data_IF_856746326769
#
_entry.id   IF_856746326769
#
_cell.length_a   1.000
_cell.length_b   1.000
_cell.length_c   1.000
_cell.angle_alpha   90.00
_cell.angle_beta   90.00
_cell.angle_gamma   90.00
#
_symmetry.space_group_name_H-M   'P 1'
#
loop_
_entity.id
_entity.type
_entity.pdbx_description
1 polymer ?
#
# COMPACT_ATOMS: atom_id res chain seq x y z
N UNK A 1 13.19 14.24 41.25
CA UNK A 1 13.61 14.68 39.60
C UNK A 1 14.52 13.42 38.90
N UNK A 2 15.21 12.81 39.14
CA UNK A 2 15.73 11.81 38.45
C UNK A 2 15.10 11.44 37.23
N UNK A 3 13.66 10.43 37.81
CA UNK A 3 13.10 9.77 37.15
C UNK A 3 12.48 10.90 35.55
N UNK A 4 12.32 11.92 35.92
CA UNK A 4 11.53 12.41 34.63
C UNK A 4 12.51 12.26 33.31
N UNK A 5 14.25 12.35 33.82
CA UNK A 5 15.23 12.92 32.88
C UNK A 5 15.24 11.83 32.22
N UNK A 6 15.35 10.57 32.78
CA UNK A 6 15.40 9.13 31.95
C UNK A 6 14.17 9.07 31.10
N UNK A 7 13.59 9.14 31.13
CA UNK A 7 11.71 9.52 30.10
C UNK A 7 11.92 9.94 29.51
N UNK A 8 12.68 11.29 29.59
CA UNK A 8 12.69 12.00 28.12
C UNK A 8 14.17 11.45 27.11
N UNK A 9 15.14 10.94 27.70
CA UNK A 9 16.20 10.07 26.99
C UNK A 9 15.41 8.66 26.70
N UNK A 10 14.84 8.14 27.18
CA UNK A 10 14.19 6.98 26.42
C UNK A 10 13.45 7.45 25.22
N UNK A 11 12.30 7.99 25.23
CA UNK A 11 11.70 8.57 24.40
C UNK A 11 12.33 9.01 23.05
N UNK A 12 13.24 10.30 23.70
CA UNK A 12 14.02 10.47 22.50
C UNK A 12 15.03 9.82 21.50
N UNK A 13 15.58 8.52 22.15
CA UNK A 13 16.15 7.58 21.43
C UNK A 13 15.15 6.70 20.40
N UNK A 14 13.91 6.50 21.13
CA UNK A 14 12.99 5.85 20.43
C UNK A 14 12.76 6.91 19.10
N UNK A 15 12.36 7.94 19.30
CA UNK A 15 12.52 8.85 18.31
C UNK A 15 12.99 9.26 17.31
N UNK A 16 15.11 9.03 17.73
CA UNK A 16 15.61 9.11 16.85
C UNK A 16 16.13 8.07 16.34
N UNK A 17 15.74 6.65 16.69
CA UNK A 17 16.07 5.84 16.16
C UNK A 17 15.06 5.22 15.13
N UNK A 18 13.22 5.83 14.93
CA UNK A 18 12.45 5.37 14.53
C UNK A 18 12.80 6.78 13.15
N UNK A 19 12.89 7.87 13.68
CA UNK A 19 13.34 9.40 12.19
C UNK A 19 15.00 8.82 11.88
N UNK A 20 15.91 8.16 12.36
CA UNK A 20 16.85 7.81 11.25
C UNK A 20 16.20 6.28 10.60
N UNK A 21 15.50 5.59 11.20
CA UNK A 21 14.85 4.02 9.87
C UNK A 21 14.17 4.96 9.23
N UNK A 22 13.07 5.91 9.43
CA UNK A 22 12.34 6.49 8.12
C UNK A 22 13.01 6.90 7.38
N UNK A 23 14.23 8.35 7.94
CA UNK A 23 15.05 8.84 6.31
C UNK A 23 16.27 7.75 5.86
N UNK A 24 16.32 6.72 6.45
CA UNK A 24 16.99 5.58 5.61
C UNK A 24 16.56 4.91 4.33
N UNK A 25 15.50 4.65 4.76
CA UNK A 25 14.77 4.11 4.01
C UNK A 25 13.21 4.56 3.14
N UNK A 26 13.08 5.63 2.98
CA UNK A 26 12.85 6.85 2.06
C UNK A 26 13.49 7.79 1.00
N UNK A 27 14.59 7.32 1.40
CA UNK A 27 15.72 7.73 0.40
C UNK A 27 15.99 6.71 -0.78
N UNK A 28 14.98 6.83 -2.14
CA UNK A 28 15.01 6.04 -3.06
C UNK A 28 16.06 6.31 -3.87
N UNK A 29 17.31 6.81 -3.96
CA UNK A 29 18.68 7.12 -4.50
C UNK A 29 18.46 5.99 -6.05
N UNK A 30 17.58 5.40 -6.96
CA UNK A 30 18.13 4.78 -7.97
C UNK A 30 18.28 5.91 -9.08
N UNK A 31 19.36 5.96 -9.17
CA UNK A 31 20.27 6.03 -11.05
C UNK A 31 19.90 4.80 -11.68
N UNK A 32 18.98 5.59 -12.25
CA UNK A 32 18.56 4.56 -13.70
C UNK A 32 18.31 5.29 -14.58
N UNK A 33 18.57 4.63 -15.67
CA UNK A 33 18.21 4.85 -17.39
C UNK A 33 16.79 5.24 -17.41
N UNK A 34 16.12 5.63 -18.20
CA UNK A 34 14.47 6.38 -18.28
C UNK A 34 14.01 4.97 -18.56
N UNK A 35 13.53 3.76 -17.49
CA UNK A 35 12.80 2.98 -17.68
C UNK A 35 11.38 4.03 -17.78
N UNK A 36 10.75 3.71 -18.83
CA UNK A 36 9.08 4.50 -18.92
C UNK A 36 8.19 4.08 -17.52
N UNK A 37 8.89 5.64 -16.43
CA UNK A 37 8.15 5.54 -15.04
C UNK A 37 6.86 5.04 -15.18
N UNK A 38 6.00 3.84 -14.97
CA UNK A 38 4.80 4.23 -15.45
C UNK A 38 4.31 4.43 -13.69
N UNK A 39 3.54 5.54 -13.26
CA UNK A 39 3.26 6.19 -12.08
C UNK A 39 2.10 5.38 -11.75
N UNK A 40 2.74 4.10 -10.89
CA UNK A 40 1.79 3.48 -10.20
C UNK A 40 2.76 3.37 -8.53
N UNK A 41 1.56 3.00 -7.68
CA UNK A 41 1.80 3.16 -6.12
C UNK A 41 3.12 1.58 -6.05
N UNK A 42 4.07 1.72 -5.35
CA UNK A 42 4.96 0.75 -4.67
C UNK A 42 3.86 -0.24 -4.64
N UNK A 43 5.02 -1.13 -5.38
CA UNK A 43 4.06 -2.43 -4.95
C UNK A 43 3.57 -2.88 -3.41
N UNK A 44 4.73 -2.71 -2.82
CA UNK A 44 4.01 -3.03 -1.35
C UNK A 44 2.88 -2.06 -0.55
N UNK A 45 2.75 -1.19 -1.12
CA UNK A 45 1.78 0.00 -0.55
C UNK A 45 0.23 -1.02 -1.66
N UNK A 46 0.15 -1.22 -2.31
CA UNK A 46 -0.76 -2.21 -3.55
C UNK A 46 -1.08 -3.44 -2.67
N UNK A 47 0.00 -4.43 -2.07
CA UNK A 47 -0.21 -5.10 -1.14
C UNK A 47 -0.80 -4.80 -0.31
N UNK A 48 -0.46 -3.83 0.86
CA UNK A 48 -1.09 -3.88 1.95
C UNK A 48 -2.64 -3.16 2.36
N UNK A 49 -2.55 -2.54 0.97
CA UNK A 49 -4.44 -1.96 0.71
C UNK A 49 -5.09 -3.13 0.38
N UNK A 50 -4.76 -4.09 -0.61
CA UNK A 50 -5.63 -5.04 -1.08
C UNK A 50 -6.00 -5.68 0.01
N UNK A 51 -4.58 -6.06 0.91
CA UNK A 51 -4.89 -7.20 2.03
C UNK A 51 -5.88 -6.44 3.28
N UNK A 52 -5.68 -5.10 3.67
CA UNK A 52 -5.99 -4.25 4.41
C UNK A 52 -7.81 -4.31 3.90
N UNK A 53 -8.20 -4.09 2.39
CA UNK A 53 -9.34 -3.90 1.87
C UNK A 53 -10.09 -4.91 2.01
N UNK A 54 -9.30 -6.30 1.68
CA UNK A 54 -10.00 -7.78 1.38
C UNK A 54 -10.42 -7.69 2.83
N UNK A 55 -9.52 -8.01 3.94
CA UNK A 55 -9.99 -8.42 5.29
C UNK A 55 -10.72 -7.95 6.34
N UNK A 56 -11.26 -6.33 6.09
CA UNK A 56 -12.14 -4.98 6.89
C UNK A 56 -13.23 -5.53 5.78
N UNK A 57 -13.55 -5.80 4.28
CA UNK A 57 -14.51 -6.24 2.76
C UNK A 57 -14.66 -4.64 2.88
N UNK A 58 -13.37 -3.74 2.77
CA UNK A 58 -13.76 -2.05 2.59
C UNK A 58 -14.14 -2.31 0.75
N UNK A 59 -14.89 -1.09 0.31
CA UNK A 59 -15.17 -0.66 -0.89
C UNK A 59 -13.71 0.31 -1.07
N UNK A 60 -13.37 -0.24 -2.13
CA UNK A 60 -12.20 0.62 -2.94
C UNK A 60 -12.61 0.89 -4.45
N UNK A 61 -12.27 2.11 -4.77
CA UNK A 61 -11.73 2.50 -6.30
C UNK A 61 -10.01 1.59 -6.65
N UNK A 62 -10.30 0.72 -7.64
CA UNK A 62 -8.89 0.55 -8.20
C UNK A 62 -8.79 1.05 -9.57
N UNK A 63 -8.03 1.65 -9.76
CA UNK A 63 -6.96 2.38 -11.19
C UNK A 63 -5.98 1.52 -11.71
N UNK A 64 -5.94 0.58 -12.76
CA UNK A 64 -5.55 -0.30 -13.41
C UNK A 64 -4.67 0.61 -14.32
N UNK A 65 -3.37 0.02 -14.94
CA UNK A 65 -2.17 0.50 -14.98
C UNK A 65 -2.37 1.44 -16.28
N UNK A 66 -3.63 1.05 -17.39
CA UNK A 66 -4.43 1.59 -18.82
C UNK A 66 -5.40 2.42 -18.14
N UNK A 67 -5.39 3.36 -16.97
CA UNK A 67 -6.34 4.32 -16.49
C UNK A 67 -7.63 4.06 -16.62
N UNK A 68 -7.95 2.19 -16.76
CA UNK A 68 -9.18 2.30 -16.08
C UNK A 68 -9.64 2.05 -14.85
N UNK A 69 -10.66 2.70 -14.13
CA UNK A 69 -11.23 2.63 -13.10
C UNK A 69 -12.54 1.51 -12.48
N UNK A 70 -12.51 1.06 -11.65
CA UNK A 70 -13.44 -0.10 -11.24
C UNK A 70 -13.49 0.07 -9.76
N UNK A 71 -14.65 0.25 -9.12
CA UNK A 71 -15.57 0.56 -8.15
C UNK A 71 -16.02 -0.87 -8.11
N UNK A 72 -15.77 -1.02 -6.13
CA UNK A 72 -16.44 -2.63 -5.69
C UNK A 72 -15.30 -3.33 -4.43
N UNK A 73 -15.43 -3.88 -4.13
CA UNK A 73 -14.89 -5.01 -2.83
C UNK A 73 -13.69 -6.55 -3.71
N UNK A 74 -13.25 -6.51 -2.55
CA UNK A 74 -11.94 -7.76 -2.88
C UNK A 74 -13.02 -8.45 -1.72
N UNK A 75 -13.27 -10.10 -2.06
CA UNK A 75 -13.80 -10.79 -1.85
C UNK A 75 -13.56 -11.94 -1.63
N UNK A 76 -12.80 -12.70 -2.38
CA UNK A 76 -11.52 -13.42 -2.13
C UNK A 76 -10.15 -13.66 -2.73
N UNK A 77 -9.14 -14.49 -2.18
CA UNK A 77 -7.79 -14.72 -2.23
C UNK A 77 -7.61 -15.21 -3.45
N UNK A 78 -7.16 -15.45 -4.43
CA UNK A 78 -6.56 -16.42 -5.49
C UNK A 78 -4.99 -16.50 -5.44
N UNK A 79 -4.15 -15.84 -4.95
CA UNK A 79 -2.80 -16.02 -4.20
C UNK A 79 -2.24 -14.66 -3.95
N UNK A 80 -1.32 -14.64 -3.55
CA UNK A 80 -0.68 -12.87 -2.88
C UNK A 80 -0.79 -12.06 -3.85
N UNK A 81 -0.27 -12.37 -4.97
CA UNK A 81 -0.47 -10.98 -5.92
C UNK A 81 -1.95 -10.82 -6.62
N UNK A 82 -3.20 -11.48 -6.42
CA UNK A 82 -4.15 -11.68 -7.24
C UNK A 82 -5.23 -11.99 -6.43
N UNK A 83 -6.56 -11.43 -6.74
CA UNK A 83 -7.79 -10.97 -6.21
C UNK A 83 -9.15 -11.09 -7.18
N UNK A 84 -10.08 -11.97 -6.14
CA UNK A 84 -11.47 -11.94 -6.92
C UNK A 84 -12.07 -10.32 -6.15
N UNK A 85 -12.38 -9.51 -7.11
CA UNK A 85 -12.85 -8.59 -6.87
C UNK A 85 -14.41 -8.36 -7.66
N UNK A 86 -15.23 -8.53 -6.73
CA UNK A 86 -16.62 -7.61 -6.74
C UNK A 86 -17.03 -6.46 -7.37
N UNK A 87 -17.55 -6.22 -8.43
CA UNK A 87 -17.96 -4.91 -9.17
C UNK A 87 -18.49 -4.47 -8.52
N UNK A 88 -20.17 -5.19 -8.64
CA UNK A 88 -22.02 -5.57 -8.21
C UNK A 88 -21.98 -6.79 -8.57
N UNK A 89 -22.94 -6.80 -7.47
CA UNK A 89 -23.80 -8.56 -7.63
C UNK A 89 -23.74 -9.62 -8.46
N UNK A 90 -23.28 -9.06 -9.50
CA UNK A 90 -23.15 -10.13 -10.62
C UNK A 90 -22.05 -10.15 -11.33
N UNK A 91 -21.31 -9.38 -11.17
CA UNK A 91 -19.86 -9.19 -12.12
C UNK A 91 -18.67 -9.06 -10.92
N UNK A 92 -17.68 -10.50 -11.08
CA UNK A 92 -16.82 -10.52 -10.68
C UNK A 92 -15.45 -10.07 -11.71
N UNK A 93 -14.50 -9.96 -11.29
CA UNK A 93 -12.94 -9.69 -12.10
C UNK A 93 -11.73 -10.55 -11.22
N UNK A 94 -10.59 -10.84 -11.87
CA UNK A 94 -9.51 -11.75 -11.49
C UNK A 94 -8.69 -9.98 -11.37
N UNK A 95 -8.18 -9.11 -10.71
CA UNK A 95 -7.19 -8.49 -10.39
C UNK A 95 -6.19 -8.66 -9.68
N UNK A 96 -5.18 -8.58 -10.87
CA UNK A 96 -3.55 -9.08 -10.62
C UNK A 96 -2.92 -6.83 -9.88
N UNK A 97 -1.93 -7.33 -8.81
CA UNK A 97 -1.90 -5.99 -8.24
C UNK A 97 -0.69 -5.81 -9.48
N UNK A 98 -0.08 -6.59 -9.90
CA UNK A 98 1.18 -5.84 -10.84
C UNK A 98 0.55 -5.06 -12.15
N UNK A 99 -0.93 -5.42 -12.54
CA UNK A 99 -1.64 -4.63 -13.53
C UNK A 99 -2.61 -3.47 -12.75
N UNK A 100 -2.15 -2.81 -11.54
CA UNK A 100 -3.24 -2.10 -10.83
C UNK A 100 -2.07 -0.69 -10.63
N UNK A 101 -2.71 0.08 -11.07
CA UNK A 101 -1.68 1.42 -10.61
C UNK A 101 -2.29 2.19 -9.52
N UNK A 102 -3.48 2.30 -8.78
CA UNK A 102 -3.49 2.66 -7.37
C UNK A 102 -4.88 1.91 -6.42
N UNK A 103 -4.56 1.54 -5.58
CA UNK A 103 -6.37 1.22 -4.75
C UNK A 103 -6.34 2.53 -3.62
N UNK A 104 -7.31 2.79 -3.72
CA UNK A 104 -8.36 4.21 -2.92
C UNK A 104 -9.30 3.62 -2.36
N UNK A 105 -9.60 3.42 -0.65
CA UNK A 105 -10.37 3.76 -0.01
C UNK A 105 -11.46 4.44 -0.38
N UNK A 106 -12.91 3.59 0.06
CA UNK A 106 -14.13 4.77 -0.10
C UNK A 106 -14.93 4.67 1.49
#
# INVERSE_FOLDING_TARGET
MQARQLRNRFTANLINNTTNFINNNFDFNIKTAPKIKIKQMPLMQLEIFAEQSFQKNYSVVITMLNDKQVQGKFVSQVNQNKYVFQVNSKLFSIVSLNLVKSINLI
#
